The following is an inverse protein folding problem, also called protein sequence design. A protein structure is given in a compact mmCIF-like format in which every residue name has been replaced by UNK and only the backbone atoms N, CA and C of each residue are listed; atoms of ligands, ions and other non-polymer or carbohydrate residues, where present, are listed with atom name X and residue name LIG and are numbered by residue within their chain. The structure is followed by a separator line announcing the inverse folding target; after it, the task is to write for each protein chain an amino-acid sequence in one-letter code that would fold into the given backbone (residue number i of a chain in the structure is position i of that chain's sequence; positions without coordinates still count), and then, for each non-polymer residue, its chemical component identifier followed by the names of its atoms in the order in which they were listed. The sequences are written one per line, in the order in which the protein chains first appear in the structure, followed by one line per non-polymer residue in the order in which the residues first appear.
data_IF_748431781612
#
_entry.id   IF_748431781612
#
_cell.length_a   1.000
_cell.length_b   1.000
_cell.length_c   1.000
_cell.angle_alpha   90.00
_cell.angle_beta   90.00
_cell.angle_gamma   90.00
#
_symmetry.space_group_name_H-M   'P 1'
#
loop_
_entity.id
_entity.type
_entity.pdbx_description
1 polymer ?
#
# COMPACT_ATOMS: atom_id res chain seq x y z
N UNK A 1 2.14 0.55 3.84
CA UNK A 1 1.41 0.89 4.83
C UNK A 1 0.35 -0.45 4.85
N UNK A 2 -0.21 -1.21 3.39
CA UNK A 2 -0.55 -2.22 3.19
C UNK A 2 -0.35 -3.61 3.83
N UNK A 3 1.33 -3.92 3.28
CA UNK A 3 1.87 -4.66 4.23
C UNK A 3 1.68 -4.56 5.62
N UNK A 4 2.07 -3.31 6.67
CA UNK A 4 1.58 -3.49 7.83
C UNK A 4 0.27 -3.84 8.44
N UNK A 5 -0.51 -3.05 7.49
CA UNK A 5 -1.96 -3.51 7.70
C UNK A 5 -2.40 -5.04 7.78
N UNK A 6 -1.47 -5.60 6.77
CA UNK A 6 -1.62 -7.38 6.50
C UNK A 6 -1.13 -8.08 7.66
N UNK A 7 0.19 -7.62 7.85
CA UNK A 7 0.75 -7.75 8.91
C UNK A 7 0.09 -7.86 10.35
N UNK A 8 -0.66 -6.46 10.50
CA UNK A 8 -0.97 -5.96 11.71
C UNK A 8 -2.56 -6.93 11.98
N UNK A 9 -3.14 -7.53 10.62
CA UNK A 9 -4.45 -8.03 10.89
C UNK A 9 -3.68 -9.75 11.49
N UNK A 10 -3.10 -10.14 11.09
CA UNK A 10 -2.76 -11.41 11.38
C UNK A 10 -2.56 -11.69 12.79
N UNK A 11 -1.99 -10.37 13.85
CA UNK A 11 -2.42 -10.31 15.19
C UNK A 11 -3.59 -10.42 15.92
N UNK A 12 -4.80 -10.23 15.13
CA UNK A 12 -6.10 -9.59 15.25
C UNK A 12 -6.95 -11.16 14.59
N UNK A 13 -6.78 -11.38 13.26
CA UNK A 13 -7.50 -12.33 12.79
C UNK A 13 -7.08 -13.38 12.22
N UNK A 14 -7.49 -14.74 11.99
CA UNK A 14 -6.97 -16.28 11.53
C UNK A 14 -7.18 -15.40 10.51
N UNK A 15 -6.34 -15.61 9.35
CA UNK A 15 -6.12 -15.85 7.72
C UNK A 15 -5.56 -16.52 7.32
N UNK A 16 -5.64 -16.78 6.13
CA UNK A 16 -4.67 -17.48 5.65
C UNK A 16 -3.52 -16.89 5.08
N UNK A 17 -2.52 -17.32 4.49
CA UNK A 17 -1.03 -16.55 4.02
C UNK A 17 -1.33 -16.42 2.58
N UNK A 18 -0.35 -15.29 2.10
CA UNK A 18 -0.64 -14.73 0.23
C UNK A 18 0.65 -14.97 0.08
N UNK A 19 0.45 -15.96 -0.83
CA UNK A 19 1.50 -16.48 -2.10
C UNK A 19 1.49 -16.45 -2.86
N UNK A 20 2.20 -16.49 -3.90
CA UNK A 20 2.05 -16.51 -5.83
C UNK A 20 1.65 -17.68 -6.06
N UNK A 21 1.19 -18.82 -5.81
CA UNK A 21 0.76 -20.06 -5.92
C UNK A 21 0.01 -20.53 -5.22
N UNK A 22 -1.04 -20.42 -4.56
CA UNK A 22 -1.84 -20.49 -3.88
C UNK A 22 -2.45 -22.16 -3.23
N UNK A 23 -2.39 -22.35 -2.55
CA UNK A 23 -2.79 -23.84 -1.93
C UNK A 23 -3.92 -23.67 -0.82
N UNK A 24 -5.16 -24.71 -0.74
CA UNK A 24 -5.76 -24.76 -0.04
C UNK A 24 -6.16 -23.23 0.98
N UNK A 25 -6.10 -22.71 1.81
CA UNK A 25 -6.96 -21.51 2.60
C UNK A 25 -5.74 -20.37 1.91
N UNK A 26 -4.65 -20.30 1.56
CA UNK A 26 -4.11 -19.40 1.21
C UNK A 26 -4.71 -18.48 -0.13
N UNK A 27 -4.07 -17.26 0.08
CA UNK A 27 -4.85 -16.45 -1.15
C UNK A 27 -3.40 -16.07 -1.77
N UNK A 28 -4.12 -16.04 -3.35
CA UNK A 28 -3.26 -15.13 -4.07
C UNK A 28 -2.67 -14.20 -3.60
N UNK A 29 -1.25 -13.77 -4.39
CA UNK A 29 -0.78 -12.46 -4.55
C UNK A 29 -1.85 -11.86 -5.49
N UNK A 30 -1.71 -9.84 -4.96
CA UNK A 30 -2.28 -9.35 -6.36
C UNK A 30 -1.09 -8.93 -7.36
N UNK A 31 -1.63 -8.55 -8.55
CA UNK A 31 -0.32 -8.32 -9.62
C UNK A 31 -0.21 -6.99 -9.64
N UNK A 32 -0.70 -5.79 -9.16
CA UNK A 32 -0.33 -5.29 -7.87
C UNK A 32 0.01 -5.08 -6.66
N UNK A 33 0.96 -4.37 -6.31
CA UNK A 33 1.60 -4.46 -5.29
C UNK A 33 0.69 -3.85 -4.16
N UNK A 34 -0.63 -3.47 -4.36
CA UNK A 34 -1.47 -2.85 -3.47
C UNK A 34 -3.12 -3.80 -3.97
N UNK A 35 -3.65 -4.23 -2.52
CA UNK A 35 -5.21 -4.84 -3.43
C UNK A 35 -5.64 -3.36 -4.30
N UNK A 36 -6.74 -4.16 -4.95
CA UNK A 36 -7.42 -3.91 -6.17
C UNK A 36 -8.27 -2.53 -5.84
N UNK A 37 -8.33 -2.42 -4.54
CA UNK A 37 -9.56 -1.01 -3.59
C UNK A 37 -8.92 0.11 -3.33
N UNK A 38 -7.28 -0.19 -3.59
CA UNK A 38 -6.69 1.22 -3.40
C UNK A 38 -6.23 1.46 -4.87
N UNK A 39 -5.35 -0.10 -5.56
CA UNK A 39 -4.76 0.30 -6.67
C UNK A 39 -5.54 0.87 -7.43
N UNK A 40 -6.44 0.57 -7.88
CA UNK A 40 -7.56 0.89 -9.27
C UNK A 40 -7.74 2.07 -9.18
N UNK A 41 -8.33 3.00 -7.65
CA UNK A 41 -8.85 4.36 -7.57
C UNK A 41 -7.51 5.05 -7.69
N UNK A 42 -6.11 5.21 -7.57
CA UNK A 42 -5.07 5.13 -7.48
C UNK A 42 -4.48 5.11 -8.98
N UNK A 43 -4.31 4.19 -9.99
CA UNK A 43 -4.10 4.35 -10.90
C UNK A 43 -5.10 5.23 -12.06
N UNK A 44 -6.58 5.35 -11.50
CA UNK A 44 -7.61 6.12 -12.48
C UNK A 44 -7.41 7.58 -11.74
N UNK A 45 -7.06 7.95 -10.36
CA UNK A 45 -6.85 9.06 -10.38
C UNK A 45 -5.58 9.52 -11.13
N UNK A 46 -4.58 8.73 -11.15
CA UNK A 46 -3.19 9.12 -11.75
C UNK A 46 -3.30 9.50 -13.50
N UNK A 47 -4.08 8.42 -14.14
CA UNK A 47 -4.54 8.76 -15.29
C UNK A 47 -5.22 10.02 -15.49
N UNK A 48 -6.28 10.77 -14.85
CA UNK A 48 -7.02 11.71 -14.65
C UNK A 48 -6.09 12.91 -14.40
N UNK A 49 -4.70 12.83 -13.24
CA UNK A 49 -3.61 13.77 -13.09
C UNK A 49 -3.19 14.36 -14.15
N UNK A 50 -2.81 13.17 -14.98
CA UNK A 50 -1.64 13.10 -16.51
C UNK A 50 -2.40 13.84 -17.15
N UNK A 51 -3.83 13.41 -17.70
CA UNK A 51 -4.59 13.96 -18.66
C UNK A 51 -5.10 15.63 -18.42
N UNK A 52 -5.52 16.36 -16.95
CA UNK A 52 -5.03 17.70 -16.62
C UNK A 52 -3.95 18.26 -16.92
N UNK A 53 -2.35 17.24 -16.60
CA UNK A 53 -1.92 18.05 -16.90
C UNK A 53 -1.58 18.70 -18.59
N UNK A 54 -2.23 17.74 -19.38
CA UNK A 54 -1.59 17.91 -20.97
C UNK A 54 -2.93 18.93 -21.30
N UNK A 55 -3.92 18.92 -20.10
CA UNK A 55 -4.89 20.62 -21.07
C UNK A 55 -4.45 21.72 -20.16
N UNK A 56 -3.06 21.82 -19.38
CA UNK A 56 -2.50 22.43 -18.75
C UNK A 56 -1.58 22.91 -19.02
N UNK A 57 -0.74 22.27 -19.86
CA UNK A 57 0.66 23.04 -20.89
C UNK A 57 -0.14 22.89 -22.28
N UNK A 58 -0.03 23.46 -23.04
CA UNK A 58 -0.63 23.34 -24.76
C UNK A 58 0.53 24.43 -25.50
N UNK A 59 1.13 23.93 -26.64
CA UNK A 59 1.88 24.99 -27.47
C UNK A 59 0.77 26.07 -28.20
N UNK A 60 0.88 26.70 -28.49
CA UNK A 60 0.15 27.72 -29.52
C UNK A 60 1.50 28.52 -30.23
N UNK A 61 0.51 28.48 -31.75
CA UNK A 61 1.30 29.45 -32.00
C UNK A 61 1.07 31.04 -32.71
N UNK A 62 0.92 32.14 -32.08
CA UNK A 62 0.77 33.79 -31.82
C UNK A 62 1.09 33.95 -33.30
N UNK A 63 0.55 34.03 -34.22
CA UNK A 63 0.64 34.96 -35.25
C UNK A 63 0.06 36.67 -35.54
N UNK A 64 1.12 36.89 -36.26
CA UNK A 64 0.62 38.75 -36.21
C UNK A 64 0.40 39.17 -37.53
N UNK A 65 -0.83 39.33 -37.89
CA UNK A 65 -1.25 40.10 -39.30
C UNK A 65 -1.30 41.86 -38.98
N UNK A 66 -0.82 42.47 -40.69
CA UNK A 66 -0.79 43.41 -40.57
C UNK A 66 -2.10 44.27 -41.46
N UNK A 67 -2.27 45.74 -41.03
CA UNK A 67 -3.25 46.62 -41.13
C UNK A 67 -4.21 46.11 -42.62
N UNK A 68 -3.78 45.26 -43.41
CA UNK A 68 -3.94 44.45 -45.07
C UNK A 68 -4.80 43.17 -44.61
N UNK A 69 -4.59 42.76 -43.43
CA UNK A 69 -4.85 40.85 -42.76
C UNK A 69 -3.98 39.99 -43.47
N UNK A 70 -2.35 40.86 -43.75
CA UNK A 70 -1.62 39.59 -44.15
C UNK A 70 -0.74 39.30 -43.21
N UNK A 71 -0.68 37.98 -43.33
CA UNK A 71 0.44 37.13 -42.27
C UNK A 71 1.84 37.32 -42.27
N UNK A 72 1.88 38.07 -40.58
CA UNK A 72 3.90 38.58 -41.26
C UNK A 72 4.81 37.13 -39.82
N UNK A 73 5.19 36.36 -41.39
CA UNK A 73 5.45 35.40 -40.97
C UNK A 73 6.97 35.51 -40.32
N UNK A 74 7.78 36.24 -40.38
CA UNK A 74 8.59 36.43 -39.63
C UNK A 74 8.52 37.19 -38.05
N UNK A 75 7.44 37.47 -37.52
CA UNK A 75 6.91 37.64 -36.34
C UNK A 75 5.86 36.56 -35.34
N UNK A 76 5.49 35.61 -36.33
CA UNK A 76 5.23 34.62 -35.48
C UNK A 76 6.22 34.50 -34.41
N UNK A 77 5.17 34.31 -33.05
CA UNK A 77 5.96 33.52 -32.31
C UNK A 77 5.16 31.99 -31.49
N UNK A 78 5.88 31.29 -31.42
CA UNK A 78 5.38 30.00 -30.54
C UNK A 78 6.49 29.68 -29.22
N UNK A 79 5.06 29.30 -28.64
CA UNK A 79 5.19 29.40 -27.09
C UNK A 79 4.89 28.35 -26.11
N UNK A 80 5.12 27.89 -24.82
CA UNK A 80 4.02 27.00 -24.48
C UNK A 80 3.01 28.28 -23.37
N UNK A 81 1.97 28.00 -23.63
CA UNK A 81 0.54 28.77 -23.01
C UNK A 81 0.28 27.79 -22.00
N UNK A 82 -0.21 28.30 -20.95
CA UNK A 82 -0.54 27.59 -19.72
C UNK A 82 -2.16 27.87 -19.82
N UNK A 83 -3.15 27.06 -19.84
CA UNK A 83 -4.30 27.15 -19.10
C UNK A 83 -4.32 27.35 -18.13
N UNK A 84 -5.07 28.00 -17.06
CA UNK A 84 -5.16 28.51 -15.59
C UNK A 84 -6.28 27.83 -15.16
N UNK A 85 -7.49 27.82 -15.65
CA UNK A 85 -8.52 26.63 -15.12
C UNK A 85 -8.15 25.49 -14.66
N UNK A 86 -7.73 24.89 -16.02
CA UNK A 86 -7.08 23.38 -15.61
C UNK A 86 -6.06 23.77 -14.60
N UNK A 87 -4.87 24.31 -14.95
CA UNK A 87 -3.46 23.99 -14.27
C UNK A 87 -4.37 24.15 -12.42
N UNK A 88 -5.21 25.47 -12.38
CA UNK A 88 -6.09 25.26 -10.52
C UNK A 88 -6.49 24.11 -10.44
N UNK A 89 -7.31 22.98 -11.47
CA UNK A 89 -8.25 21.97 -11.19
C UNK A 89 -6.95 21.15 -10.95
N UNK A 90 -6.14 20.70 -11.98
CA UNK A 90 -4.88 19.94 -11.57
C UNK A 90 -4.16 20.17 -9.88
N UNK A 91 -3.80 21.23 -9.53
CA UNK A 91 -3.50 21.90 -8.43
C UNK A 91 -4.26 20.97 -7.10
N UNK A 92 -5.27 21.36 -7.04
CA UNK A 92 -6.46 21.01 -6.19
C UNK A 92 -6.88 19.74 -6.20
N UNK A 93 -6.97 18.32 -7.37
CA UNK A 93 -7.06 17.28 -7.12
C UNK A 93 -5.35 16.76 -6.79
N UNK A 94 -4.52 17.73 -7.22
CA UNK A 94 -3.41 16.74 -6.13
C UNK A 94 -2.76 17.02 -4.92
N UNK A 95 -3.23 18.27 -4.28
CA UNK A 95 -3.70 18.12 -2.92
C UNK A 95 -4.48 17.51 -2.41
N UNK A 96 -6.01 17.26 -3.04
CA UNK A 96 -7.13 16.50 -1.99
C UNK A 96 -6.69 14.70 -2.33
N UNK A 97 -5.48 14.18 -3.28
CA UNK A 97 -4.96 13.11 -3.43
C UNK A 97 -3.87 12.98 -1.95
N UNK A 98 -2.91 13.81 -1.59
CA UNK A 98 -2.02 14.30 -0.33
C UNK A 98 -2.44 14.19 0.79
N UNK A 99 -4.04 15.06 0.92
CA UNK A 99 -4.11 15.20 1.95
C UNK A 99 -5.46 13.04 2.42
N UNK A 100 -5.85 13.66 1.41
CA UNK A 100 -6.32 11.49 2.01
C UNK A 100 -5.30 10.72 1.71
N UNK A 101 -4.55 10.78 1.07
CA UNK A 101 -2.70 9.71 1.68
C UNK A 101 -2.52 9.73 2.99
N UNK A 102 -2.54 11.33 3.35
CA UNK A 102 -1.87 11.62 4.78
C UNK A 102 -2.48 11.08 6.07
N UNK A 103 -4.34 11.05 5.71
CA UNK A 103 -5.33 10.80 6.64
C UNK A 103 -5.60 9.53 6.81
N UNK A 104 -5.33 8.54 5.62
CA UNK A 104 -5.31 7.57 5.49
C UNK A 104 -4.18 6.50 6.36
N UNK A 105 -2.64 7.01 6.20
CA UNK A 105 -1.77 7.01 6.75
C UNK A 105 -2.00 6.98 8.55
N UNK A 106 -2.44 8.10 9.03
CA UNK A 106 -2.44 8.58 10.52
C UNK A 106 -3.20 7.19 10.96
N UNK A 107 -4.05 6.44 10.36
CA UNK A 107 -5.13 5.65 10.88
C UNK A 107 -3.64 4.34 11.71
N UNK A 108 -4.18 4.21 13.33
CA UNK A 108 -3.80 3.34 14.23
C UNK A 108 -3.96 1.79 13.67
N UNK A 109 -2.76 1.10 13.79
CA UNK A 109 -2.94 -0.34 13.99
C UNK A 109 -3.66 -1.09 15.12
N UNK A 110 -4.30 -2.07 15.18
CA UNK A 110 -5.17 -2.35 16.08
C UNK A 110 -4.35 -3.84 17.05
N UNK A 111 -3.63 -4.63 15.88
CA UNK A 111 -3.02 -5.63 16.52
C UNK A 111 -1.77 -5.27 17.46
N UNK A 112 -1.07 -6.59 18.65
CA UNK A 112 -0.35 -6.07 19.28
C UNK A 112 0.96 -7.52 18.76
N UNK A 113 0.97 -7.25 17.55
CA UNK A 113 2.14 -8.45 16.72
C UNK A 113 3.29 -7.20 16.81
N UNK A 114 4.47 -7.71 17.28
CA UNK A 114 5.82 -6.58 16.91
C UNK A 114 5.78 -6.20 15.34
N UNK A 115 5.94 -5.08 15.34
CA UNK A 115 5.94 -4.01 13.75
C UNK A 115 7.21 -4.87 12.80
N UNK A 116 6.61 -6.24 11.84
CA UNK A 116 7.59 -6.90 11.46
C UNK A 116 8.21 -6.03 10.05
N UNK A 117 7.67 -5.28 9.24
CA UNK A 117 7.74 -4.60 8.23
C UNK A 117 8.40 -5.19 7.40
N UNK A 118 9.89 -4.94 6.97
CA UNK A 118 10.59 -6.20 5.84
C UNK A 118 11.76 -6.52 6.60
N UNK A 119 11.56 -6.48 7.92
CA UNK A 119 12.58 -7.21 8.74
C UNK A 119 12.64 -8.61 8.77
N UNK A 120 13.42 -9.00 8.10
CA UNK A 120 13.36 -10.76 8.29
C UNK A 120 13.45 -11.35 9.30
N UNK A 121 14.14 -10.89 9.91
CA UNK A 121 14.43 -11.30 11.70
C UNK A 121 13.08 -11.12 12.39
N UNK A 122 11.97 -10.47 12.58
CA UNK A 122 10.80 -10.41 13.15
C UNK A 122 9.86 -11.49 12.38
N UNK A 123 10.23 -11.32 11.06
CA UNK A 123 9.29 -12.92 10.04
C UNK A 123 9.69 -14.11 10.70
N UNK A 124 11.33 -14.40 10.72
CA UNK A 124 11.88 -15.41 10.81
C UNK A 124 11.36 -15.73 12.21
N UNK A 125 10.94 -15.37 13.30
CA UNK A 125 11.05 -15.11 14.88
C UNK A 125 9.22 -15.74 14.54
N UNK A 126 8.32 -15.27 14.11
CA UNK A 126 7.07 -15.56 13.48
C UNK A 126 6.72 -16.94 12.72
N UNK A 127 7.87 -17.28 12.13
CA UNK A 127 7.98 -18.61 11.14
C UNK A 127 8.22 -20.32 12.08
N UNK A 128 8.12 -20.17 13.20
CA UNK A 128 8.03 -21.29 14.13
C UNK A 128 7.12 -21.71 14.72
N UNK A 129 6.01 -22.55 13.83
CA UNK A 129 5.44 -23.05 14.70
C UNK A 129 5.30 -23.91 15.85
N UNK A 130 4.04 -24.54 16.58
CA UNK A 130 4.32 -25.33 17.66
C UNK A 130 4.58 -27.33 16.93
N UNK A 131 5.20 -27.92 17.45
CA UNK A 131 4.93 -29.43 17.17
C UNK A 131 3.70 -29.29 17.07
N UNK A 132 3.61 -30.36 15.71
CA UNK A 132 2.21 -31.04 14.94
C UNK A 132 1.54 -30.11 14.10
N UNK A 133 2.29 -28.56 14.25
CA UNK A 133 1.77 -27.69 13.07
C UNK A 133 2.67 -27.10 12.18
N UNK A 134 2.95 -27.89 11.27
CA UNK A 134 3.86 -28.52 10.23
C UNK A 134 2.91 -28.26 9.10
N UNK A 135 1.77 -28.06 9.01
CA UNK A 135 1.01 -27.17 7.98
C UNK A 135 0.52 -25.97 7.98
N UNK A 136 1.09 -25.31 8.62
CA UNK A 136 0.54 -24.11 9.59
C UNK A 136 0.33 -23.00 8.27
N UNK A 137 1.23 -23.32 7.76
CA UNK A 137 1.38 -22.43 6.24
C UNK A 137 0.35 -22.63 4.79
N UNK A 138 -0.48 -23.52 4.76
CA UNK A 138 -1.18 -23.88 4.33
C UNK A 138 -3.15 -23.73 5.02
N UNK A 139 -2.99 -23.28 6.57
CA UNK A 139 -3.94 -23.02 7.13
C UNK A 139 -4.35 -21.77 7.29
N UNK A 140 -5.58 -21.34 8.08
CA UNK A 140 -5.57 -19.58 8.73
C UNK A 140 -4.69 -19.47 9.85
N UNK A 141 -3.91 -18.79 9.70
CA UNK A 141 -2.83 -18.28 11.01
C UNK A 141 -3.27 -17.01 11.42
N UNK A 142 -2.88 -17.16 12.87
CA UNK A 142 -3.00 -15.83 13.89
C UNK A 142 -2.19 -16.35 14.35
N UNK A 143 -1.38 -14.62 14.66
CA UNK A 143 0.09 -14.67 15.64
C UNK A 143 -0.79 -14.50 17.46
N UNK A 144 0.43 -15.29 18.20
CA UNK A 144 -0.21 -15.16 19.25
C UNK A 144 0.73 -15.90 20.40
N UNK A 145 0.65 -15.99 21.50
CA UNK A 145 1.11 -16.94 22.20
C UNK A 145 0.86 -18.19 22.21
N UNK A 146 1.86 -19.50 22.17
CA UNK A 146 1.45 -20.87 22.46
C UNK A 146 1.40 -21.18 23.32
N UNK A 147 0.88 -22.49 23.96
CA UNK A 147 1.27 -23.26 24.94
C UNK A 147 2.61 -24.15 25.02
N UNK A 148 2.58 -24.21 23.65
CA UNK A 148 4.26 -25.09 23.40
C UNK A 148 5.49 -24.36 23.59
N UNK A 149 6.31 -24.94 25.34
CA UNK A 149 7.02 -24.26 25.39
C UNK A 149 8.80 -24.62 24.43
N UNK A 150 9.00 -23.55 23.65
CA UNK A 150 10.51 -23.95 22.61
C UNK A 150 11.61 -23.93 23.40
N UNK A 151 12.88 -24.31 22.84
CA UNK A 151 13.77 -24.47 23.93
C UNK A 151 14.05 -24.06 24.66
N UNK A 152 14.67 -24.28 26.36
CA UNK A 152 14.87 -23.69 27.13
C UNK A 152 13.45 -23.18 28.71
N UNK A 153 12.49 -23.88 28.09
CA UNK A 153 11.34 -23.81 28.79
C UNK A 153 10.18 -22.39 28.78
N UNK A 154 10.70 -21.58 27.53
CA UNK A 154 10.45 -20.29 27.19
C UNK A 154 9.01 -19.98 26.38
N UNK A 155 7.87 -19.21 27.11
CA UNK A 155 7.01 -19.09 25.82
C UNK A 155 7.71 -18.14 25.18
N UNK A 156 6.86 -18.22 23.91
CA UNK A 156 7.25 -17.93 22.25
C UNK A 156 5.92 -17.49 21.82
N UNK A 157 6.07 -16.51 20.44
CA UNK A 157 4.76 -15.86 19.58
C UNK A 157 5.01 -16.71 18.48
N UNK A 158 4.26 -17.11 17.84
CA UNK A 158 4.04 -17.55 16.69
C UNK A 158 3.31 -17.41 15.64
N UNK A 159 3.24 -17.55 14.46
CA UNK A 159 1.86 -17.46 13.54
C UNK A 159 1.74 -19.12 13.81
N UNK A 160 0.45 -19.62 13.90
CA UNK A 160 0.10 -20.90 14.00
C UNK A 160 -1.70 -20.80 13.33
N UNK A 161 -1.72 -22.04 13.03
CA UNK A 161 -3.37 -22.36 12.75
C UNK A 161 -3.51 -22.95 13.91
N UNK A 162 -3.16 -23.35 15.10
CA UNK A 162 -3.87 -23.65 16.46
C UNK A 162 -4.47 -22.60 17.67
N UNK A 163 -4.76 -22.57 18.62
CA UNK A 163 -5.26 -21.53 19.05
C UNK A 163 -4.61 -21.07 20.04
N UNK A 164 -4.31 -19.51 19.74
CA UNK A 164 -3.51 -18.32 20.22
C UNK A 164 -4.10 -17.40 21.63
N UNK A 165 -3.11 -17.27 22.26
CA UNK A 165 -3.50 -16.25 23.29
C UNK A 165 -2.74 -14.62 22.96
N UNK A 166 -3.34 -13.90 23.40
CA UNK A 166 -2.82 -12.69 23.34
C UNK A 166 -1.72 -12.46 23.83
N UNK A 167 -0.49 -11.87 23.61
CA UNK A 167 0.69 -11.39 24.85
C UNK A 167 0.56 -10.74 25.60
N UNK A 168 0.80 -10.72 27.14
CA UNK A 168 0.59 -10.18 27.87
C UNK A 168 1.50 -8.91 28.49
N UNK A 169 1.34 -7.80 28.63
CA UNK A 169 2.20 -6.67 28.45
C UNK A 169 3.17 -6.90 30.04
N UNK A 170 4.23 -6.72 29.95
CA UNK A 170 5.60 -7.25 30.92
C UNK A 170 6.21 -8.41 30.97
N UNK A 171 5.61 -9.58 29.76
CA UNK A 171 6.11 -10.44 29.80
C UNK A 171 6.67 -11.39 28.65
N UNK A 172 8.50 -11.98 28.64
CA UNK A 172 9.45 -11.41 27.92
C UNK A 172 8.74 -13.11 27.19
N UNK A 173 8.50 -12.83 26.14
CA UNK A 173 8.86 -13.91 24.72
C UNK A 173 9.95 -13.98 24.30
N UNK A 174 10.18 -15.42 23.69
CA UNK A 174 11.66 -15.82 23.37
C UNK A 174 11.70 -16.91 22.20
#
# INVERSE_FOLDING_TARGET
MAGAREWNQLGVHRKGLRVTNPMHAQRSTYFLQLPYKFSLPLTIFSGGLHWLLSQSLFLARVDYVDNKGQLIESESRFGVFMSGLSFLILCLAFYFLVVTIGLLGRRRFKGHIPFAASCSLVISAACHPPKGDWEAYLKPVKWGVVEERMFDDQLHCTLTSQNVEQPEDGTRYR
#
